data_IF_775951345459
#
_entry.id   IF_775951345459
#
_cell.length_a   1.000
_cell.length_b   1.000
_cell.length_c   1.000
_cell.angle_alpha   90.00
_cell.angle_beta   90.00
_cell.angle_gamma   90.00
#
_symmetry.space_group_name_H-M   'P 1'
#
loop_
_entity.id
_entity.type
_entity.pdbx_description
1 polymer ?
#
# COMPACT_ATOMS: atom_id res chain seq x y z
N UNK A 1 50.32 -6.74 20.81
CA UNK A 1 49.07 -6.75 21.66
C UNK A 1 48.37 -6.05 20.53
N UNK A 2 47.47 -7.10 20.36
CA UNK A 2 46.02 -6.94 19.28
C UNK A 2 45.16 -6.41 20.27
N UNK A 3 44.45 -5.59 20.13
CA UNK A 3 43.57 -4.79 20.96
C UNK A 3 42.18 -5.62 20.57
N UNK A 4 42.06 -6.59 21.50
CA UNK A 4 40.38 -6.93 20.87
C UNK A 4 39.47 -6.32 21.10
N UNK A 5 38.86 -5.56 19.82
CA UNK A 5 37.48 -4.91 19.69
C UNK A 5 36.53 -5.63 20.54
N UNK A 6 35.93 -5.28 21.97
CA UNK A 6 34.63 -5.76 22.48
C UNK A 6 33.64 -5.36 21.34
N UNK A 7 32.39 -6.47 21.54
CA UNK A 7 31.45 -6.38 20.73
C UNK A 7 30.29 -5.23 21.06
N UNK A 8 29.97 -4.54 20.71
CA UNK A 8 29.11 -3.32 20.40
C UNK A 8 28.00 -3.52 20.69
N UNK A 9 28.02 -4.02 22.11
CA UNK A 9 26.22 -4.09 22.74
C UNK A 9 25.33 -3.23 22.34
N UNK A 10 24.52 -3.34 21.43
CA UNK A 10 23.41 -1.96 21.22
C UNK A 10 23.78 -1.49 19.77
N UNK A 11 23.98 -1.99 18.77
CA UNK A 11 23.63 -1.46 17.50
C UNK A 11 22.18 -0.90 17.00
N UNK A 12 21.54 0.30 17.76
CA UNK A 12 20.06 1.01 17.92
C UNK A 12 19.54 0.97 16.53
N UNK A 13 21.12 1.06 15.30
CA UNK A 13 20.38 1.68 14.16
C UNK A 13 19.94 0.52 13.46
N UNK A 14 20.73 -0.80 13.42
CA UNK A 14 20.62 -1.90 12.72
C UNK A 14 18.94 -2.44 13.70
N UNK A 15 18.71 -2.40 14.72
CA UNK A 15 17.22 -2.62 15.03
C UNK A 15 16.00 -2.08 14.36
N UNK A 16 16.33 -0.54 14.80
CA UNK A 16 15.42 0.31 13.82
C UNK A 16 15.15 0.06 12.61
N UNK A 17 16.46 -0.32 11.74
CA UNK A 17 16.02 -0.70 10.39
C UNK A 17 15.17 -2.07 10.26
N UNK A 18 15.31 -2.99 11.30
CA UNK A 18 14.55 -4.58 11.17
C UNK A 18 13.31 -3.87 11.45
N UNK A 19 12.94 -3.12 12.45
CA UNK A 19 11.65 -3.08 12.62
C UNK A 19 11.12 -2.03 11.68
N UNK A 20 11.33 -1.25 11.51
CA UNK A 20 10.94 -0.21 10.06
C UNK A 20 10.27 -1.27 8.86
N UNK A 21 11.66 -2.20 8.69
CA UNK A 21 11.10 -3.13 7.36
C UNK A 21 10.17 -3.67 7.64
N UNK A 22 10.10 -4.70 9.11
CA UNK A 22 8.73 -5.08 9.18
C UNK A 22 7.29 -4.67 9.47
N UNK A 23 7.51 -3.23 9.78
CA UNK A 23 6.22 -2.40 10.36
C UNK A 23 5.38 -2.03 8.45
N UNK A 24 6.44 -1.75 7.67
CA UNK A 24 6.23 -0.66 6.59
C UNK A 24 6.83 -1.66 5.04
N UNK A 25 7.30 -2.35 5.30
CA UNK A 25 8.22 -3.12 4.31
C UNK A 25 7.17 -3.84 3.27
N UNK A 26 6.93 -3.64 2.25
CA UNK A 26 5.58 -4.04 1.24
C UNK A 26 6.13 -6.01 0.76
N UNK A 27 7.47 -5.60 0.88
CA UNK A 27 7.69 -6.77 0.38
C UNK A 27 8.79 -8.06 1.13
N UNK A 28 8.92 -7.34 2.08
CA UNK A 28 9.36 -8.69 3.35
C UNK A 28 8.77 -9.93 3.43
N UNK A 29 8.91 -11.15 2.99
CA UNK A 29 8.55 -12.25 3.64
C UNK A 29 7.90 -12.96 2.84
N UNK A 30 7.12 -12.41 1.87
CA UNK A 30 6.49 -12.44 0.76
C UNK A 30 6.36 -13.12 -0.19
N UNK A 31 6.39 -14.32 -0.96
CA UNK A 31 6.54 -14.82 -2.44
C UNK A 31 5.67 -13.95 -3.32
N UNK A 32 5.97 -13.26 -4.01
CA UNK A 32 5.56 -11.83 -5.08
C UNK A 32 4.93 -12.98 -6.08
N UNK A 33 4.87 -13.98 -6.23
CA UNK A 33 4.15 -14.77 -7.34
C UNK A 33 2.94 -15.02 -6.64
N UNK A 34 2.69 -15.16 -5.47
CA UNK A 34 0.92 -15.15 -4.96
C UNK A 34 0.36 -13.83 -4.39
N UNK A 35 -0.53 -13.15 -5.27
CA UNK A 35 -0.95 -12.03 -5.12
C UNK A 35 -1.88 -12.08 -3.94
N UNK A 36 -2.22 -12.86 -3.53
CA UNK A 36 -3.11 -13.10 -2.22
C UNK A 36 -1.99 -12.76 -1.34
N UNK A 37 -0.70 -12.96 -1.00
CA UNK A 37 -0.02 -13.13 -0.05
C UNK A 37 0.33 -11.62 -0.15
N UNK A 38 0.42 -10.82 -1.25
CA UNK A 38 1.32 -9.57 -1.48
C UNK A 38 -0.11 -8.46 -1.38
N UNK A 39 -0.98 -9.17 -1.17
CA UNK A 39 -2.17 -8.21 -0.45
C UNK A 39 -2.49 -8.21 0.74
N UNK A 40 -2.16 -9.45 1.44
CA UNK A 40 -2.41 -9.70 2.96
C UNK A 40 -0.86 -8.51 3.66
N UNK A 41 -0.11 -8.69 3.03
CA UNK A 41 1.31 -7.64 3.33
C UNK A 41 0.65 -6.77 2.83
N UNK A 42 0.19 -6.03 2.14
CA UNK A 42 -0.02 -4.17 1.93
C UNK A 42 -1.36 -3.71 2.88
N UNK A 43 -2.26 -4.89 2.89
CA UNK A 43 -3.11 -4.65 3.90
C UNK A 43 -2.47 -4.27 5.57
N UNK A 44 -1.26 -5.40 6.12
CA UNK A 44 -0.87 -4.96 7.40
C UNK A 44 -0.21 -3.47 7.70
N UNK A 45 0.24 -3.62 6.40
CA UNK A 45 1.56 -2.10 6.34
C UNK A 45 -0.04 -1.39 6.45
N UNK A 46 -0.76 -1.01 5.42
CA UNK A 46 -1.67 0.12 5.57
C UNK A 46 -2.63 0.22 6.89
N UNK A 47 -2.89 -0.87 7.76
CA UNK A 47 -3.58 -0.71 9.28
C UNK A 47 -2.40 -0.18 9.90
N UNK A 48 -1.31 -0.43 9.57
CA UNK A 48 -0.09 -0.17 10.30
C UNK A 48 -0.03 1.52 10.49
N UNK A 49 0.11 2.14 8.73
CA UNK A 49 -0.07 3.60 8.50
C UNK A 49 -1.27 4.33 9.31
N UNK A 50 -2.49 3.37 9.18
CA UNK A 50 -3.76 4.21 10.10
C UNK A 50 -3.38 4.20 11.00
N UNK A 51 -3.01 3.03 11.97
CA UNK A 51 -2.65 3.24 13.52
C UNK A 51 -1.57 4.50 13.80
N UNK A 52 -0.86 4.54 12.63
CA UNK A 52 -0.11 5.87 13.54
C UNK A 52 -0.31 7.27 12.91
N UNK A 53 -1.29 7.13 11.72
CA UNK A 53 -2.06 8.55 11.11
C UNK A 53 -2.72 8.50 12.47
N UNK A 54 -3.41 8.10 12.76
CA UNK A 54 -4.56 7.92 14.13
C UNK A 54 -4.06 8.83 15.42
N UNK A 55 -2.67 8.29 15.58
CA UNK A 55 -1.61 8.55 16.80
C UNK A 55 -1.32 10.13 16.60
N UNK A 56 -1.50 10.66 14.92
CA UNK A 56 -1.00 11.87 14.63
C UNK A 56 -1.75 12.68 14.71
N UNK A 57 -3.00 12.60 14.41
CA UNK A 57 -4.38 13.52 14.45
C UNK A 57 -4.60 13.42 15.74
N UNK A 58 -4.45 12.72 16.87
CA UNK A 58 -4.65 12.79 18.28
C UNK A 58 -3.76 13.52 19.19
N UNK A 59 -2.36 13.24 18.60
CA UNK A 59 -1.31 14.52 18.73
C UNK A 59 -1.69 15.87 18.45
N UNK A 60 -2.20 16.26 17.19
CA UNK A 60 -2.69 17.38 16.53
C UNK A 60 -4.00 18.18 17.52
N UNK A 61 -4.53 17.24 17.29
CA UNK A 61 -5.80 17.43 18.55
C UNK A 61 -5.60 17.74 19.16
N UNK A 62 -4.64 17.05 20.68
CA UNK A 62 -4.03 17.20 21.42
C UNK A 62 -3.41 18.74 21.95
N UNK A 63 -2.58 18.64 20.82
CA UNK A 63 -2.14 20.33 21.26
C UNK A 63 -2.40 21.47 21.06
N UNK A 64 -3.66 21.25 19.73
CA UNK A 64 -5.05 22.25 19.53
C UNK A 64 -5.55 22.74 20.51
N UNK A 65 -6.03 21.69 21.60
CA UNK A 65 -7.02 21.69 22.84
C UNK A 65 -5.67 21.96 24.05
N UNK A 66 -4.80 22.54 24.10
CA UNK A 66 -4.06 23.07 25.01
C UNK A 66 -3.21 24.22 24.40
N UNK A 67 -3.66 24.73 23.50
CA UNK A 67 -3.18 26.32 22.48
C UNK A 67 -4.61 26.92 22.63
N UNK A 68 -5.92 26.33 22.65
CA UNK A 68 -6.68 27.18 22.50
C UNK A 68 -7.84 27.09 23.74
N UNK A 69 -7.35 28.18 24.18
CA UNK A 69 -8.62 28.94 25.63
C UNK A 69 -10.12 28.91 24.89
N UNK A 70 -11.29 27.68 25.52
CA UNK A 70 -12.08 28.38 24.95
C UNK A 70 -12.98 26.76 24.44
N UNK A 71 -12.60 26.14 23.81
CA UNK A 71 -13.51 24.86 23.69
C UNK A 71 -13.22 23.49 24.30
N UNK A 72 -13.83 23.76 25.53
CA UNK A 72 -14.07 22.29 25.92
C UNK A 72 -14.42 20.97 24.83
N UNK A 73 -14.62 20.98 23.40
CA UNK A 73 -14.61 20.16 22.76
C UNK A 73 -13.71 19.23 22.11
N UNK A 74 -12.43 20.38 22.26
CA UNK A 74 -11.30 19.81 21.55
C UNK A 74 -10.12 18.55 22.17
N UNK A 75 -10.30 18.33 23.75
CA UNK A 75 -9.57 17.65 24.01
C UNK A 75 -10.31 15.91 24.26
N UNK A 76 -11.96 16.32 24.45
CA UNK A 76 -12.70 14.93 24.13
C UNK A 76 -12.65 14.27 22.73
N UNK A 77 -12.68 15.38 21.92
CA UNK A 77 -12.47 14.42 20.77
C UNK A 77 -11.29 13.53 20.57
N UNK A 78 -9.74 14.31 21.39
CA UNK A 78 -8.60 13.59 21.18
C UNK A 78 -8.83 12.69 22.30
N UNK A 79 -9.62 12.43 23.06
CA UNK A 79 -9.83 11.27 24.22
C UNK A 79 -10.54 10.20 23.90
N UNK A 80 -11.42 10.84 22.50
CA UNK A 80 -12.09 9.83 22.20
C UNK A 80 -12.06 9.10 20.87
N UNK A 81 -10.66 9.69 20.19
CA UNK A 81 -9.82 9.32 18.94
C UNK A 81 -9.28 8.07 19.54
N UNK A 82 -8.64 7.86 20.81
CA UNK A 82 -7.51 6.60 21.16
C UNK A 82 -8.45 5.39 21.09
N UNK A 83 -10.14 5.43 21.47
CA UNK A 83 -10.93 4.28 21.75
C UNK A 83 -11.43 3.97 20.44
N UNK A 84 -11.45 5.17 19.49
CA UNK A 84 -11.71 4.98 18.15
C UNK A 84 -11.03 4.07 17.34
N UNK A 85 -9.44 4.75 17.42
CA UNK A 85 -8.07 3.89 17.08
C UNK A 85 -8.14 2.54 17.44
N UNK A 86 -8.35 2.50 18.30
CA UNK A 86 -8.15 0.75 19.19
C UNK A 86 -9.25 0.24 18.24
N UNK A 87 -10.27 0.42 18.23
CA UNK A 87 -11.49 -0.74 17.48
C UNK A 87 -11.69 -0.68 15.96
N UNK A 88 -10.68 0.72 15.38
CA UNK A 88 -10.75 0.02 14.00
C UNK A 88 -9.20 -0.37 13.70
N UNK A 89 -8.21 -0.46 14.50
CA UNK A 89 -7.21 -1.47 14.07
C UNK A 89 -7.49 -2.57 14.72
N UNK A 90 -8.38 -3.09 15.64
CA UNK A 90 -8.71 -4.53 15.89
C UNK A 90 -10.05 -5.15 14.84
N UNK A 91 -10.61 -4.02 13.84
CA UNK A 91 -11.80 -4.64 13.38
C UNK A 91 -10.87 -5.07 11.95
N UNK A 92 -9.67 -3.73 11.47
CA UNK A 92 -9.12 -4.63 10.27
C UNK A 92 -8.33 -5.74 10.78
N UNK A 93 -7.28 -5.76 11.79
CA UNK A 93 -6.71 -6.87 11.86
C UNK A 93 -7.56 -8.22 11.87
N UNK A 94 -8.86 -7.97 12.65
CA UNK A 94 -9.59 -9.27 12.40
C UNK A 94 -10.06 -9.58 10.80
N UNK A 95 -9.81 -8.62 10.03
CA UNK A 95 -11.00 -8.68 8.56
C UNK A 95 -9.35 -9.47 8.13
N UNK A 96 -8.41 -9.07 8.42
CA UNK A 96 -7.14 -9.50 7.44
C UNK A 96 -6.97 -10.74 8.11
N UNK A 97 -6.72 -11.14 8.79
CA UNK A 97 -6.81 -12.67 9.42
C UNK A 97 -7.80 -13.51 9.63
N UNK A 98 -8.84 -12.84 9.48
CA UNK A 98 -10.25 -14.00 8.84
C UNK A 98 -9.65 -14.90 7.76
N UNK A 99 -9.33 -14.64 6.83
CA UNK A 99 -8.33 -16.02 6.13
C UNK A 99 -6.90 -15.12 5.01
N UNK A 100 -6.15 -15.41 5.39
CA UNK A 100 -4.78 -14.65 4.56
C UNK A 100 -4.61 -15.73 3.33
N UNK A 101 -5.17 -16.52 3.33
CA UNK A 101 -5.42 -17.15 1.33
C UNK A 101 -6.62 -16.94 0.59
N UNK A 102 -7.60 -16.06 1.08
CA UNK A 102 -8.60 -15.78 0.05
C UNK A 102 -8.76 -14.52 -0.57
N UNK A 103 -8.41 -14.40 -1.50
CA UNK A 103 -8.43 -13.16 -2.35
C UNK A 103 -9.84 -12.20 -1.86
N UNK A 104 -10.62 -12.72 -1.96
CA UNK A 104 -11.69 -11.76 -1.71
C UNK A 104 -11.91 -11.12 -0.26
N UNK A 105 -11.84 -11.85 0.65
CA UNK A 105 -11.56 -11.29 2.18
C UNK A 105 -10.31 -10.48 2.20
N UNK A 106 -9.36 -10.58 1.47
CA UNK A 106 -8.12 -9.57 2.07
C UNK A 106 -9.05 -8.36 0.90
N UNK A 107 -9.52 -8.42 -0.46
CA UNK A 107 -9.85 -7.75 -1.00
C UNK A 107 -10.76 -6.71 -0.28
N UNK A 108 -11.95 -7.29 0.30
CA UNK A 108 -12.97 -6.41 1.97
C UNK A 108 -11.97 -6.28 2.67
N UNK A 109 -11.10 -6.22 3.44
CA UNK A 109 -10.02 -5.73 4.13
C UNK A 109 -9.63 -4.08 3.82
N UNK A 110 -9.29 -4.53 2.67
CA UNK A 110 -8.75 -3.44 1.54
C UNK A 110 -9.36 -1.88 1.18
N UNK A 111 -10.57 -2.68 0.82
CA UNK A 111 -11.73 -1.73 0.32
C UNK A 111 -12.18 -1.03 1.80
N UNK A 112 -12.18 -1.94 3.03
CA UNK A 112 -12.44 -0.76 3.72
C UNK A 112 -11.60 -0.12 5.08
N UNK A 113 -10.21 -0.73 4.93
CA UNK A 113 -9.15 0.34 5.25
C UNK A 113 -9.24 1.56 3.91
N UNK A 114 -9.17 1.34 2.78
CA UNK A 114 -9.55 2.75 2.15
C UNK A 114 -10.35 3.32 2.25
N UNK A 115 -11.39 2.68 2.62
CA UNK A 115 -13.09 3.72 3.06
C UNK A 115 -12.88 4.60 4.26
N UNK A 116 -11.73 3.63 5.37
CA UNK A 116 -11.57 4.41 6.69
C UNK A 116 -10.55 5.42 6.37
N UNK A 117 -9.53 5.64 6.46
CA UNK A 117 -8.70 6.41 5.36
C UNK A 117 -9.82 7.54 4.71
N UNK A 118 -10.02 7.24 3.99
CA UNK A 118 -11.07 8.29 3.49
C UNK A 118 -12.00 9.21 4.49
N UNK A 119 -12.37 8.44 5.18
CA UNK A 119 -13.50 8.76 6.14
C UNK A 119 -13.12 9.80 7.13
N UNK A 120 -11.75 9.46 7.59
CA UNK A 120 -11.21 10.07 8.84
C UNK A 120 -10.44 10.91 8.05
N UNK A 121 -9.66 10.76 7.29
CA UNK A 121 -9.15 12.44 6.34
C UNK A 121 -10.11 13.53 6.63
N UNK A 122 -11.52 13.06 5.95
CA UNK A 122 -12.23 13.70 5.87
C UNK A 122 -13.06 14.47 7.24
N UNK A 123 -13.30 13.72 8.49
CA UNK A 123 -13.50 13.94 9.48
C UNK A 123 -12.19 14.93 10.18
N UNK A 124 -11.46 14.90 10.03
CA UNK A 124 -9.97 15.71 10.34
C UNK A 124 -9.89 16.94 9.93
N UNK A 125 -10.16 16.90 8.69
CA UNK A 125 -10.45 18.23 7.27
C UNK A 125 -11.52 18.61 8.35
N UNK A 126 -12.47 18.55 8.34
CA UNK A 126 -13.73 19.28 9.11
C UNK A 126 -13.60 20.00 10.36
N UNK A 127 -12.74 19.37 11.03
CA UNK A 127 -12.52 19.98 12.40
C UNK A 127 -11.46 20.97 12.64
N UNK A 128 -10.42 20.19 11.15
CA UNK A 128 -9.24 21.86 11.46
C UNK A 128 -9.86 22.80 10.20
N UNK A 129 -10.32 22.65 9.39
CA UNK A 129 -10.99 23.53 8.24
C UNK A 129 -11.70 24.63 9.07
N UNK A 130 -12.24 24.86 10.14
CA UNK A 130 -12.89 26.05 11.37
C UNK A 130 -11.59 26.54 11.74
N UNK A 131 -10.40 26.36 11.91
CA UNK A 131 -9.47 26.59 12.59
C UNK A 131 -8.93 27.87 11.70
N UNK A 132 -8.59 28.83 12.09
CA UNK A 132 -7.38 30.39 11.96
C UNK A 132 -6.55 29.58 11.33
N UNK A 133 -5.49 29.70 10.51
CA UNK A 133 -4.20 29.79 10.10
C UNK A 133 -4.08 27.63 9.64
N UNK A 134 -5.22 26.25 9.71
CA UNK A 134 -4.87 25.17 9.94
C UNK A 134 -6.06 25.11 8.38
N UNK A 135 -6.41 26.06 7.68
CA UNK A 135 -7.38 25.73 6.47
C UNK A 135 -6.21 24.89 5.47
N UNK A 136 -4.65 24.88 5.00
CA UNK A 136 -4.22 24.82 3.91
C UNK A 136 -3.79 22.91 4.43
N UNK A 137 -3.90 23.17 5.98
CA UNK A 137 -3.11 21.68 6.57
C UNK A 137 -4.24 20.87 6.60
N UNK A 138 -5.91 20.72 6.68
CA UNK A 138 -7.00 20.46 6.46
C UNK A 138 -6.74 19.82 5.28
N UNK A 139 -6.38 20.21 3.82
CA UNK A 139 -6.38 20.36 2.77
C UNK A 139 -5.59 19.14 1.97
N UNK A 140 -4.29 19.11 2.74
CA UNK A 140 -3.11 18.28 3.12
C UNK A 140 -4.02 17.03 3.04
N UNK A 141 -4.92 16.92 3.96
CA UNK A 141 -5.21 15.51 4.70
C UNK A 141 -5.88 14.90 3.67
N UNK A 142 -6.42 15.79 2.85
CA UNK A 142 -7.18 15.06 1.45
C UNK A 142 -6.22 14.09 0.04
N UNK A 143 -5.06 14.57 -0.13
CA UNK A 143 -3.55 14.33 -0.92
C UNK A 143 -3.02 13.77 0.10
N UNK A 144 -3.23 13.87 1.43
CA UNK A 144 -2.97 12.35 2.19
C UNK A 144 -3.51 10.79 1.86
N UNK A 145 -4.73 11.55 2.22
CA UNK A 145 -5.98 10.29 1.98
C UNK A 145 -5.33 9.33 0.52
N UNK A 146 -5.30 10.02 -0.15
CA UNK A 146 -4.58 9.79 -2.31
C UNK A 146 -3.19 8.95 -2.15
N UNK A 147 -2.27 9.45 -1.21
CA UNK A 147 -1.23 8.91 -1.21
C UNK A 147 -1.49 7.58 -0.67
N UNK A 148 -2.02 7.23 0.54
CA UNK A 148 -1.58 6.54 1.30
C UNK A 148 -3.05 5.57 1.04
N UNK A 149 -4.16 5.14 -0.09
CA UNK A 149 -4.70 4.60 -0.98
C UNK A 149 -3.53 3.99 -1.94
N UNK A 150 -3.02 4.99 -2.46
CA UNK A 150 -1.90 4.50 -3.46
C UNK A 150 -0.84 3.56 -3.64
N UNK A 151 -1.28 3.64 -2.03
CA UNK A 151 -0.20 2.21 -1.63
C UNK A 151 -0.09 1.05 -1.72
N UNK A 152 -1.59 0.71 -2.14
CA UNK A 152 -2.29 -0.59 -2.05
C UNK A 152 -1.60 -0.89 -3.61
N UNK A 153 -1.07 -0.22 -4.55
CA UNK A 153 -0.70 0.18 -5.54
C UNK A 153 -2.11 -0.61 -6.96
N UNK A 154 -3.16 -0.26 -6.17
CA UNK A 154 -4.45 -0.79 -6.83
C UNK A 154 -5.36 0.73 -7.93
N UNK A 155 -5.63 0.64 -9.26
CA UNK A 155 -5.94 0.95 -9.71
C UNK A 155 -6.85 1.90 -9.81
N UNK A 156 -8.05 0.52 -9.37
CA UNK A 156 -9.34 1.04 -9.73
C UNK A 156 -9.65 1.44 -8.18
N UNK A 157 -9.17 0.86 -7.08
CA UNK A 157 -9.37 1.94 -5.56
C UNK A 157 -8.88 2.96 -5.70
N UNK A 158 -7.88 3.25 -6.08
CA UNK A 158 -7.07 4.76 -6.21
C UNK A 158 -8.15 5.35 -7.37
N UNK A 159 -8.98 5.01 -8.41
CA UNK A 159 -9.54 6.43 -9.21
C UNK A 159 -11.38 6.08 -8.32
N UNK A 160 -11.88 5.05 -7.82
CA UNK A 160 -13.34 4.96 -7.35
C UNK A 160 -12.72 6.01 -6.08
N UNK A 161 -11.74 5.81 -5.34
CA UNK A 161 -11.73 6.86 -3.83
C UNK A 161 -11.62 8.06 -4.36
N UNK A 162 -10.63 8.33 -5.79
CA UNK A 162 -10.83 9.97 -6.11
C UNK A 162 -11.58 10.04 -6.06
N UNK A 163 -12.47 9.62 -7.54
CA UNK A 163 -13.68 10.40 -7.51
C UNK A 163 -14.61 10.36 -6.06
N UNK A 164 -14.63 9.63 -5.70
CA UNK A 164 -15.56 10.02 -4.08
C UNK A 164 -15.20 11.18 -3.35
N UNK A 165 -13.43 11.12 -3.25
CA UNK A 165 -13.06 12.79 -2.49
C UNK A 165 -13.11 13.63 -3.35
N UNK A 166 -13.11 13.93 -4.77
CA UNK A 166 -13.17 14.97 -5.56
C UNK A 166 -14.82 15.43 -5.26
N UNK A 167 -15.78 14.39 -5.10
CA UNK A 167 -17.34 14.81 -5.13
C UNK A 167 -17.53 15.30 -3.94
N UNK A 168 -16.63 14.63 -2.65
CA UNK A 168 -17.30 14.98 -1.64
C UNK A 168 -16.43 16.56 -1.47
N UNK A 169 -14.93 16.48 -1.89
CA UNK A 169 -14.30 18.15 -1.58
C UNK A 169 -15.25 19.25 -2.42
N UNK A 170 -15.91 18.88 -3.49
CA UNK A 170 -16.53 19.87 -4.01
C UNK A 170 -18.30 19.70 -3.65
N UNK A 171 -18.20 19.44 -2.70
CA UNK A 171 -19.71 19.83 -1.34
C UNK A 171 -19.36 20.61 -0.57
N UNK A 172 -17.97 20.35 -0.03
CA UNK A 172 -18.04 20.66 1.12
C UNK A 172 -17.14 21.94 0.55
N UNK A 173 -16.94 22.55 -0.31
CA UNK A 173 -16.99 23.82 -0.72
C UNK A 173 -17.72 24.82 -1.25
N UNK A 174 -18.64 24.09 -1.96
CA UNK A 174 -19.99 24.65 -1.89
C UNK A 174 -21.00 24.89 -0.98
N UNK A 175 -21.31 23.82 0.03
CA UNK A 175 -21.66 23.99 1.06
C UNK A 175 -21.01 24.66 2.43
N UNK A 176 -20.08 24.88 2.79
CA UNK A 176 -19.12 24.91 3.74
C UNK A 176 -18.38 26.11 4.02
N UNK A 177 -17.19 26.41 2.89
CA UNK A 177 -16.53 27.29 2.45
C UNK A 177 -17.44 28.23 2.14
N UNK A 178 -18.20 28.48 1.08
CA UNK A 178 -18.42 29.34 0.26
C UNK A 178 -20.00 29.85 0.58
N UNK A 179 -21.22 28.74 1.40
CA UNK A 179 -22.33 28.79 1.41
C UNK A 179 -22.44 29.11 0.76
N UNK A 180 -22.89 28.69 -0.47
CA UNK A 180 -23.28 28.61 -1.64
C UNK A 180 -24.97 28.80 -1.57
N UNK A 181 -25.86 28.40 -0.92
CA UNK A 181 -27.15 28.83 -0.63
C UNK A 181 -27.27 30.41 -0.43
N UNK A 182 -26.19 30.81 0.49
CA UNK A 182 -26.51 32.24 0.72
C UNK A 182 -25.97 33.14 -0.79
N UNK A 183 -25.07 32.84 -1.37
CA UNK A 183 -24.62 33.34 -2.41
C UNK A 183 -25.78 33.60 -3.40
N UNK A 184 -26.38 32.58 -3.45
CA UNK A 184 -27.47 32.55 -4.57
C UNK A 184 -28.77 33.34 -4.57
N UNK A 185 -28.54 33.67 -3.20
CA UNK A 185 -29.78 35.36 -2.69
C UNK A 185 -30.99 35.14 -3.22
N UNK A 186 -31.62 33.71 -3.63
CA UNK A 186 -33.11 33.85 -4.76
C UNK A 186 -33.03 34.51 -5.67
N UNK A 187 -31.70 34.01 -6.70
CA UNK A 187 -31.67 34.80 -7.88
C UNK A 187 -31.75 32.49 -8.53
N UNK A 188 -32.25 32.57 -9.75
CA UNK A 188 -32.31 31.34 -10.51
C UNK A 188 -30.92 31.12 -11.18
N UNK A 189 -30.90 29.71 -11.65
CA UNK A 189 -29.81 29.05 -11.44
C UNK A 189 -28.96 30.17 -12.92
N UNK A 190 -30.27 30.26 -13.97
CA UNK A 190 -29.63 30.86 -15.59
C UNK A 190 -28.67 32.71 -15.18
N UNK A 191 -29.52 33.02 -14.20
CA UNK A 191 -28.59 34.30 -13.56
C UNK A 191 -27.76 34.08 -12.31
N UNK A 192 -27.37 33.38 -11.78
CA UNK A 192 -26.61 32.98 -10.65
C UNK A 192 -25.10 32.46 -11.36
N UNK A 193 -25.56 31.54 -12.52
CA UNK A 193 -24.21 30.75 -12.97
C UNK A 193 -23.01 31.82 -13.70
N UNK A 194 -23.64 32.59 -14.58
CA UNK A 194 -22.50 33.98 -15.38
C UNK A 194 -22.44 34.68 -14.10
N UNK A 195 -22.69 34.95 -13.12
CA UNK A 195 -22.11 35.98 -12.33
C UNK A 195 -21.35 35.33 -11.03
N UNK A 196 -21.31 34.08 -10.13
CA UNK A 196 -20.68 32.97 -9.82
C UNK A 196 -19.16 32.91 -10.75
N UNK A 197 -18.95 32.79 -11.90
CA UNK A 197 -17.90 32.69 -13.01
C UNK A 197 -16.91 33.85 -12.93
N UNK A 198 -17.17 34.74 -12.90
CA UNK A 198 -16.68 36.03 -11.87
C UNK A 198 -16.39 36.39 -10.27
N UNK A 199 -16.74 35.52 -9.56
CA UNK A 199 -16.64 35.62 -8.12
C UNK A 199 -15.30 34.92 -7.80
N UNK A 200 -14.60 35.56 -6.83
CA UNK A 200 -13.41 35.12 -6.76
C UNK A 200 -13.38 33.34 -6.05
N UNK A 201 -14.67 32.98 -5.26
CA UNK A 201 -14.98 31.66 -5.01
C UNK A 201 -14.96 31.05 -5.80
N UNK A 202 -15.23 31.06 -6.87
CA UNK A 202 -14.77 30.03 -8.52
C UNK A 202 -13.83 30.41 -8.81
N UNK A 203 -12.47 31.07 -8.57
CA UNK A 203 -11.45 30.88 -9.12
C UNK A 203 -10.73 29.73 -7.84
N UNK A 204 -11.27 30.23 -6.48
CA UNK A 204 -10.46 29.02 -5.43
C UNK A 204 -10.57 28.08 -6.09
N UNK A 205 -11.97 27.66 -5.73
CA UNK A 205 -12.91 25.86 -6.12
C UNK A 205 -12.36 25.32 -7.40
N UNK A 206 -11.75 26.38 -8.43
CA UNK A 206 -11.26 25.97 -9.76
C UNK A 206 -10.10 25.37 -9.84
N UNK A 207 -9.34 26.30 -9.08
CA UNK A 207 -7.38 25.78 -8.49
C UNK A 207 -7.41 25.09 -7.96
N UNK A 208 -7.88 25.11 -6.81
CA UNK A 208 -7.71 23.63 -5.95
C UNK A 208 -8.52 22.46 -6.23
N UNK A 209 -9.80 22.25 -7.14
CA UNK A 209 -9.86 21.81 -7.87
C UNK A 209 -8.35 20.63 -9.19
N UNK A 210 -8.20 21.73 -9.89
CA UNK A 210 -6.99 21.75 -10.58
C UNK A 210 -5.93 20.82 -10.43
N UNK A 211 -5.34 21.66 -8.90
CA UNK A 211 -4.19 20.93 -8.51
C UNK A 211 -4.80 19.69 -8.33
N UNK A 212 -5.61 19.40 -7.41
CA UNK A 212 -6.03 17.94 -6.66
C UNK A 212 -6.19 17.00 -8.50
N UNK A 213 -6.92 17.37 -8.88
CA UNK A 213 -6.78 16.37 -10.42
C UNK A 213 -5.35 15.91 -11.16
N UNK A 214 -4.60 17.13 -10.76
CA UNK A 214 -3.04 17.01 -11.58
C UNK A 214 -2.35 16.09 -10.61
N UNK A 215 -2.27 16.15 -9.02
CA UNK A 215 -1.79 15.50 -8.22
C UNK A 215 -2.48 14.05 -8.29
N UNK A 216 -3.84 13.57 -8.46
CA UNK A 216 -3.74 12.37 -8.92
C UNK A 216 -3.66 12.12 -9.60
N UNK A 217 -3.36 12.59 -10.90
CA UNK A 217 -2.66 12.38 -12.57
C UNK A 217 -1.20 11.66 -12.03
N UNK A 218 -0.69 12.56 -11.74
CA UNK A 218 0.92 11.98 -11.14
C UNK A 218 0.58 10.92 -10.41
N UNK A 219 0.00 10.28 -8.97
CA UNK A 219 0.01 9.33 -8.25
C UNK A 219 -0.67 8.61 -9.13
N UNK A 220 -1.62 8.56 -10.30
CA UNK A 220 -1.92 7.64 -10.62
C UNK A 220 -1.26 6.65 -11.94
N UNK A 221 -0.39 7.59 -12.45
CA UNK A 221 0.71 7.24 -13.19
C UNK A 221 2.07 6.45 -12.31
N UNK A 222 2.31 6.56 -11.11
CA UNK A 222 3.66 6.48 -10.38
C UNK A 222 2.56 4.89 -10.08
N UNK A 223 1.31 4.40 -9.55
CA UNK A 223 0.44 3.35 -9.45
C UNK A 223 0.43 2.27 -10.55
N UNK A 224 0.47 3.20 -11.85
CA UNK A 224 0.33 2.06 -12.95
C UNK A 224 1.43 1.70 -13.45
N UNK A 225 2.57 2.64 -13.01
CA UNK A 225 3.99 2.36 -13.55
C UNK A 225 4.41 0.97 -12.75
N UNK A 226 3.93 1.09 -11.50
CA UNK A 226 4.46 0.16 -10.37
C UNK A 226 3.43 -1.00 -10.37
N UNK A 227 2.09 -0.88 -10.63
CA UNK A 227 1.43 -2.27 -11.42
C UNK A 227 2.06 -3.44 -12.48
N UNK A 228 2.52 -2.29 -13.43
CA UNK A 228 3.44 -2.97 -14.67
C UNK A 228 4.30 -3.87 -14.80
N UNK A 229 5.17 -2.98 -13.36
CA UNK A 229 6.34 -3.25 -13.04
C UNK A 229 6.59 -4.68 -12.27
N UNK A 230 5.43 -4.67 -11.57
CA UNK A 230 5.05 -6.67 -10.69
C UNK A 230 4.71 -7.08 -11.87
N UNK A 231 3.72 -6.66 -12.78
CA UNK A 231 3.47 -8.15 -13.48
C UNK A 231 4.89 -8.63 -14.06
N UNK A 232 5.51 -7.47 -15.47
CA UNK A 232 6.55 -8.24 -15.95
C UNK A 232 7.61 -8.71 -15.03
N UNK A 233 8.04 -8.11 -13.83
CA UNK A 233 8.87 -9.21 -12.70
C UNK A 233 8.41 -10.49 -12.39
N UNK A 234 6.67 -10.58 -12.33
CA UNK A 234 6.10 -11.84 -12.01
C UNK A 234 6.00 -13.13 -13.02
N UNK A 235 5.85 -12.45 -14.18
CA UNK A 235 6.34 -13.16 -15.79
C UNK A 235 7.59 -13.70 -15.94
N UNK A 236 8.64 -12.75 -15.29
CA UNK A 236 10.25 -12.98 -15.96
C UNK A 236 10.42 -14.22 -14.60
N UNK A 237 10.16 -14.03 -13.67
CA UNK A 237 10.51 -15.25 -12.39
C UNK A 237 9.52 -16.71 -12.72
N UNK A 238 8.00 -16.48 -13.12
CA UNK A 238 7.93 -17.66 -13.68
C UNK A 238 8.68 -18.52 -15.16
N UNK A 239 8.82 -17.63 -16.07
CA UNK A 239 10.37 -17.74 -17.01
C UNK A 239 11.18 -18.40 -16.45
N UNK A 240 11.85 -17.31 -15.50
CA UNK A 240 12.86 -18.14 -14.89
C UNK A 240 12.97 -19.55 -14.65
N UNK A 241 11.93 -20.32 -13.68
CA UNK A 241 11.69 -21.30 -12.78
C UNK A 241 11.37 -22.14 -13.89
N UNK A 242 10.35 -21.94 -14.80
CA UNK A 242 10.49 -22.82 -16.10
C UNK A 242 11.56 -23.56 -16.68
N UNK A 243 12.62 -22.44 -17.19
CA UNK A 243 14.07 -23.19 -17.71
C UNK A 243 14.73 -23.95 -16.72
N UNK A 244 14.43 -23.09 -15.70
CA UNK A 244 15.26 -23.86 -14.55
C UNK A 244 15.10 -25.45 -14.65
N UNK A 245 13.47 -25.43 -14.35
CA UNK A 245 13.08 -26.93 -14.34
C UNK A 245 13.20 -27.95 -15.80
N UNK A 246 13.60 -27.20 -17.06
CA UNK A 246 14.07 -27.56 -17.98
C UNK A 246 15.31 -27.39 -18.33
N UNK A 247 16.16 -27.19 -17.86
CA UNK A 247 17.07 -27.37 -17.27
C UNK A 247 17.83 -28.85 -16.88
N UNK A 248 17.10 -28.81 -15.44
CA UNK A 248 17.50 -30.13 -14.77
C UNK A 248 17.10 -31.58 -15.32
N UNK A 249 15.78 -31.47 -15.82
CA UNK A 249 15.35 -32.26 -17.04
C UNK A 249 15.99 -32.83 -17.97
N UNK A 250 16.86 -31.82 -19.09
CA UNK A 250 17.27 -32.03 -19.89
C UNK A 250 18.94 -32.72 -19.10
N UNK A 251 19.78 -32.03 -18.02
CA UNK A 251 20.66 -32.96 -17.10
C UNK A 251 20.28 -34.08 -16.84
N UNK A 252 19.30 -34.52 -16.22
CA UNK A 252 18.84 -35.71 -15.69
C UNK A 252 18.94 -36.19 -16.74
N UNK A 253 18.43 -36.44 -18.05
CA UNK A 253 18.03 -37.49 -19.05
C UNK A 253 20.13 -37.29 -20.10
N UNK A 254 20.62 -36.64 -19.90
CA UNK A 254 21.80 -36.44 -20.60
C UNK A 254 22.38 -37.72 -19.36
N UNK A 255 22.72 -37.18 -17.99
CA UNK A 255 23.20 -38.04 -17.26
C UNK A 255 22.78 -39.75 -17.50
N UNK A 256 21.21 -39.65 -17.55
CA UNK A 256 20.53 -41.55 -17.32
C UNK A 256 21.59 -41.82 -18.87
N UNK A 257 21.36 -41.04 -19.72
CA UNK A 257 21.99 -41.84 -21.04
C UNK A 257 23.76 -42.16 -21.41
N UNK A 258 23.94 -41.04 -20.11
CA UNK A 258 25.76 -41.44 -20.46
C UNK A 258 26.07 -42.64 -19.18
N UNK A 259 25.26 -42.86 -18.50
CA UNK A 259 25.82 -43.88 -17.17
C UNK A 259 25.27 -45.06 -18.31
N UNK A 260 23.38 -45.25 -18.47
CA UNK A 260 22.84 -46.54 -19.63
C UNK A 260 24.05 -46.99 -20.21
N UNK A 261 24.67 -45.95 -21.18
CA UNK A 261 25.86 -45.89 -22.61
C UNK A 261 27.05 -46.54 -21.77
N UNK A 262 27.68 -45.89 -20.53
CA UNK A 262 28.77 -46.80 -19.79
C UNK A 262 28.57 -48.42 -19.11
N UNK A 263 27.12 -48.66 -18.61
CA UNK A 263 26.69 -49.72 -18.13
C UNK A 263 27.36 -50.70 -19.52
N UNK A 264 26.91 -50.42 -20.70
CA UNK A 264 26.55 -51.67 -21.82
C UNK A 264 28.08 -51.57 -22.52
N UNK A 265 28.55 -50.54 -22.20
CA UNK A 265 30.28 -50.93 -22.65
C UNK A 265 31.01 -51.25 -21.61
N UNK A 266 31.12 -51.56 -20.51
CA UNK A 266 31.57 -52.48 -19.57
C UNK A 266 31.24 -53.57 -19.77
N UNK A 267 29.59 -53.98 -20.01
CA UNK A 267 28.87 -55.11 -19.92
C UNK A 267 29.34 -56.11 -21.13
N UNK A 268 29.63 -55.71 -22.32
CA UNK A 268 30.59 -55.84 -23.66
C UNK A 268 32.12 -56.01 -23.17
N UNK A 269 32.40 -54.92 -22.55
CA UNK A 269 34.06 -55.31 -22.69
C UNK A 269 34.08 -56.59 -21.71
N UNK A 270 33.29 -56.94 -20.19
CA UNK A 270 33.35 -57.84 -19.29
C UNK A 270 33.16 -59.21 -20.22
N UNK A 271 32.44 -59.13 -20.73
CA UNK A 271 31.30 -60.44 -21.67
C UNK A 271 33.11 -61.00 -22.42
N UNK A 272 34.09 -60.26 -23.64
CA UNK A 272 34.20 -60.43 -23.84
C UNK A 272 36.18 -61.31 -22.99
N UNK A 273 36.39 -60.22 -21.84
CA UNK A 273 37.05 -60.58 -21.02
C UNK A 273 37.22 -62.43 -20.50
N UNK A 274 36.06 -62.32 -19.73
CA UNK A 274 35.17 -64.03 -19.54
C UNK A 274 35.42 -64.59 -20.48
N UNK A 275 34.92 -64.64 -22.00
CA UNK A 275 35.40 -65.54 -22.77
C UNK A 275 36.63 -65.67 -23.55
N UNK A 276 37.77 -64.60 -23.27
CA UNK A 276 39.28 -65.31 -23.86
C UNK A 276 39.56 -65.51 -22.35
N UNK A 277 39.36 -65.21 -21.54
CA UNK A 277 40.16 -66.32 -19.97
C UNK A 277 38.98 -67.66 -20.84
N UNK A 278 38.29 -68.05 -20.87
CA UNK A 278 37.53 -69.32 -21.16
C UNK A 278 37.99 -70.24 -22.19
N UNK A 279 38.53 -68.82 -23.40
CA UNK A 279 38.86 -70.16 -23.85
C UNK A 279 41.09 -69.84 -23.57
N UNK A 280 41.36 -69.56 -22.62
CA UNK A 280 42.72 -70.04 -22.04
C UNK A 280 42.79 -71.15 -21.34
N UNK A 281 41.60 -71.25 -20.57
CA UNK A 281 41.31 -72.33 -19.82
C UNK A 281 40.61 -73.99 -19.87
N UNK A 282 40.05 -73.30 -21.26
CA UNK A 282 39.82 -74.88 -22.07
C UNK A 282 40.47 -75.49 -22.97
#
# INVERSE_FOLDING_TARGET
MVKEKKPSIFNFKALGKGIFARFFGFEQGVDITNDVAVLYRRNVVIKNIIFVSNLMYSIILLILSLSTEGSVTDWVVSVIALPLTYVINKLLKKLINMDPNDKTKQSVAMYVAAFYIFFSSVLIYARLYQKEYFETGAYILMYYAVVVISLYQEKKLLASSFQGLLALLTVIHLIWTYNFQGLVNGQTLFEFLPQFLRLPEFSDILLRTLLFILFYFVVYAIVSMGQYMQEERKKELIKRRQVQNDFSHIVGDLFSVVFSSSYTLMDKRHANQVQLMSEKLG
#
